data_IF_703675737923
#
_entry.id   IF_703675737923
#
_cell.length_a   1.000
_cell.length_b   1.000
_cell.length_c   1.000
_cell.angle_alpha   90.00
_cell.angle_beta   90.00
_cell.angle_gamma   90.00
#
_symmetry.space_group_name_H-M   'P 1'
#
loop_
_entity.id
_entity.type
_entity.pdbx_description
1 polymer ?
#
# COMPACT_ATOMS: atom_id res chain seq x y z
N UNK A 1 -17.45 21.08 -21.97
CA UNK A 1 -16.88 19.63 -21.12
C UNK A 1 -15.52 19.91 -20.31
N UNK A 2 -15.98 18.73 -19.78
CA UNK A 2 -14.63 18.43 -18.43
C UNK A 2 -13.25 18.90 -19.49
N UNK A 3 -12.66 19.95 -18.33
CA UNK A 3 -10.83 19.46 -18.90
C UNK A 3 -10.29 18.01 -19.01
N UNK A 4 -9.68 17.65 -20.00
CA UNK A 4 -9.49 16.49 -20.42
C UNK A 4 -7.98 16.20 -19.47
N UNK A 5 -7.85 14.57 -18.50
CA UNK A 5 -6.99 14.78 -18.03
C UNK A 5 -5.98 13.88 -18.99
N UNK A 6 -4.89 12.81 -18.59
CA UNK A 6 -4.07 11.71 -19.47
C UNK A 6 -4.88 11.39 -20.49
N UNK A 7 -4.09 11.59 -21.49
CA UNK A 7 -4.71 11.51 -23.10
C UNK A 7 -4.40 9.34 -23.29
N UNK A 8 -5.18 9.17 -23.43
CA UNK A 8 -5.26 7.79 -24.12
C UNK A 8 -5.11 7.35 -25.67
N UNK A 9 -5.05 6.07 -26.36
CA UNK A 9 -5.41 5.72 -27.92
C UNK A 9 -6.55 6.23 -28.76
N UNK A 10 -7.74 6.08 -27.46
CA UNK A 10 -8.72 6.12 -28.24
C UNK A 10 -9.42 7.43 -27.30
N UNK A 11 -8.94 8.37 -26.11
CA UNK A 11 -9.57 9.39 -25.86
C UNK A 11 -8.81 9.50 -24.51
N UNK A 12 -9.29 10.82 -23.63
CA UNK A 12 -9.19 10.37 -22.11
C UNK A 12 -9.37 9.29 -21.27
N UNK A 13 -8.22 9.18 -20.18
CA UNK A 13 -8.10 8.35 -19.38
C UNK A 13 -9.57 8.90 -18.17
N UNK A 14 -10.86 7.62 -17.89
CA UNK A 14 -11.27 7.58 -17.06
C UNK A 14 -10.98 6.52 -16.16
N UNK A 15 -9.76 6.72 -15.58
CA UNK A 15 -9.04 5.91 -14.60
C UNK A 15 -9.62 6.89 -12.85
N UNK A 16 -9.94 6.04 -12.08
CA UNK A 16 -10.42 6.72 -10.94
C UNK A 16 -9.06 7.69 -10.65
N UNK A 17 -8.12 7.74 -10.49
CA UNK A 17 -7.11 8.43 -9.92
C UNK A 17 -7.34 9.57 -10.65
N UNK A 18 -7.66 9.45 -11.92
CA UNK A 18 -8.00 10.76 -12.98
C UNK A 18 -9.02 11.63 -12.74
N UNK A 19 -10.33 10.85 -12.75
CA UNK A 19 -11.79 11.35 -12.61
C UNK A 19 -11.98 11.83 -10.58
N UNK A 20 -11.10 11.29 -9.63
CA UNK A 20 -10.62 12.20 -8.57
C UNK A 20 -10.37 13.44 -8.43
N UNK A 21 -9.68 13.42 -8.67
CA UNK A 21 -9.04 15.14 -8.87
C UNK A 21 -10.11 15.80 -9.65
N UNK A 22 -10.98 15.40 -10.53
CA UNK A 22 -11.68 16.14 -11.34
C UNK A 22 -13.60 16.71 -10.38
N UNK A 23 -13.72 15.43 -9.46
CA UNK A 23 -14.14 15.33 -8.72
C UNK A 23 -14.48 16.17 -7.79
N UNK A 24 -13.69 16.90 -7.46
CA UNK A 24 -13.74 18.35 -6.72
C UNK A 24 -14.83 19.30 -7.06
N UNK A 25 -14.55 19.63 -8.22
CA UNK A 25 -14.96 20.79 -8.84
C UNK A 25 -16.21 20.27 -9.79
N UNK A 26 -16.46 18.93 -9.97
CA UNK A 26 -17.59 18.07 -11.14
C UNK A 26 -18.68 17.38 -9.94
N UNK A 27 -19.70 17.55 -9.68
CA UNK A 27 -20.90 16.72 -9.11
C UNK A 27 -21.17 15.45 -10.04
N UNK A 28 -21.04 15.40 -10.99
CA UNK A 28 -21.51 14.45 -11.95
C UNK A 28 -20.33 13.42 -11.70
N UNK A 29 -18.80 14.01 -11.64
CA UNK A 29 -17.86 12.81 -11.71
C UNK A 29 -17.54 12.41 -10.56
N UNK A 30 -18.24 12.64 -9.17
CA UNK A 30 -18.42 12.13 -7.86
C UNK A 30 -19.36 11.04 -8.14
N UNK A 31 -20.25 11.32 -8.62
CA UNK A 31 -21.70 10.58 -8.92
C UNK A 31 -21.13 8.92 -9.77
N UNK A 32 -19.95 9.73 -10.89
CA UNK A 32 -20.12 8.32 -11.32
C UNK A 32 -18.76 7.75 -11.12
N UNK A 33 -17.85 7.99 -10.14
CA UNK A 33 -16.83 7.41 -9.14
C UNK A 33 -17.95 6.49 -8.37
N UNK A 34 -18.89 7.03 -7.45
CA UNK A 34 -19.57 5.94 -6.59
C UNK A 34 -20.53 5.08 -7.15
N UNK A 35 -20.74 5.30 -8.54
CA UNK A 35 -21.87 4.28 -9.61
C UNK A 35 -20.64 2.80 -9.73
N UNK A 36 -19.33 3.94 -10.14
CA UNK A 36 -18.73 2.55 -10.36
C UNK A 36 -18.04 2.01 -9.49
N UNK A 37 -18.15 2.15 -8.10
CA UNK A 37 -17.83 1.85 -6.66
C UNK A 37 -18.81 0.51 -6.03
N UNK A 38 -19.72 1.05 -6.79
CA UNK A 38 -21.28 0.67 -5.88
C UNK A 38 -21.21 -0.80 -7.15
N UNK A 39 -21.24 -0.95 -8.99
CA UNK A 39 -21.22 -1.51 -9.38
C UNK A 39 -20.23 -2.86 -9.38
N UNK A 40 -19.18 -2.00 -8.98
CA UNK A 40 -18.04 -3.13 -8.82
C UNK A 40 -18.13 -4.23 -7.81
N UNK A 41 -18.48 -3.63 -6.24
CA UNK A 41 -18.86 -3.91 -5.05
C UNK A 41 -20.20 -5.03 -5.91
N UNK A 42 -21.00 -4.55 -6.52
CA UNK A 42 -22.36 -6.04 -6.63
C UNK A 42 -21.62 -6.88 -7.38
N UNK A 43 -21.12 -6.49 -8.60
CA UNK A 43 -21.08 -7.67 -9.75
C UNK A 43 -19.89 -8.48 -9.26
N UNK A 44 -18.57 -8.33 -8.44
CA UNK A 44 -17.36 -8.90 -8.30
C UNK A 44 -17.66 -9.65 -7.13
N UNK A 45 -18.45 -9.00 -6.35
CA UNK A 45 -18.36 -9.65 -4.69
C UNK A 45 -19.78 -10.20 -4.41
N UNK A 46 -21.02 -9.50 -4.60
CA UNK A 46 -21.84 -9.70 -3.83
C UNK A 46 -22.43 -10.82 -4.57
N UNK A 47 -22.85 -10.61 -6.09
CA UNK A 47 -23.24 -11.40 -6.88
C UNK A 47 -21.97 -12.40 -7.65
N UNK A 48 -20.91 -12.31 -7.84
CA UNK A 48 -19.70 -12.95 -8.27
C UNK A 48 -19.23 -13.91 -7.25
N UNK A 49 -18.65 -13.68 -5.81
CA UNK A 49 -18.38 -14.35 -5.08
C UNK A 49 -19.77 -15.57 -5.00
N UNK A 50 -20.75 -15.78 -5.04
CA UNK A 50 -21.88 -16.81 -5.56
C UNK A 50 -21.86 -17.66 -6.13
N UNK A 51 -21.07 -17.13 -7.51
CA UNK A 51 -20.90 -18.63 -8.42
C UNK A 51 -19.77 -19.17 -8.11
N UNK A 52 -18.96 -19.00 -6.89
CA UNK A 52 -18.29 -19.86 -6.35
C UNK A 52 -18.23 -20.83 -5.73
N UNK A 53 -19.18 -20.93 -5.07
CA UNK A 53 -20.20 -21.54 -4.18
C UNK A 53 -20.02 -22.87 -4.57
N UNK A 54 -19.24 -24.24 -3.64
CA UNK A 54 -19.24 -25.08 -3.82
C UNK A 54 -20.45 -25.81 -2.93
N UNK A 55 -20.75 -27.71 -3.70
CA UNK A 55 -21.67 -28.38 -3.02
C UNK A 55 -21.65 -28.54 -1.49
N UNK A 56 -20.36 -28.00 -0.79
CA UNK A 56 -20.40 -28.15 0.33
C UNK A 56 -20.44 -27.30 1.26
N UNK A 57 -20.91 -26.19 0.48
CA UNK A 57 -20.94 -24.30 1.13
C UNK A 57 -20.20 -23.69 1.32
N UNK A 58 -18.88 -23.79 0.11
CA UNK A 58 -17.55 -23.12 0.76
C UNK A 58 -16.97 -22.74 -0.56
N UNK A 59 -16.64 -21.70 -0.64
CA UNK A 59 -15.65 -20.81 -1.73
C UNK A 59 -14.26 -21.17 -1.42
N UNK A 60 -13.92 -22.21 -2.56
CA UNK A 60 -12.00 -22.53 -2.42
C UNK A 60 -11.73 -21.86 -3.21
N UNK A 61 -10.44 -20.98 -3.49
CA UNK A 61 -9.67 -20.32 -4.31
C UNK A 61 -8.44 -20.94 -4.69
N UNK A 62 -7.72 -20.73 -5.80
CA UNK A 62 -5.94 -21.42 -6.10
C UNK A 62 -5.52 -20.81 -5.34
N UNK A 63 -4.13 -20.79 -4.83
CA UNK A 63 -3.17 -20.32 -4.36
C UNK A 63 -2.14 -20.32 -5.73
N UNK A 64 -1.50 -19.70 -5.86
CA UNK A 64 -0.24 -19.73 -7.05
C UNK A 64 0.58 -19.09 -6.33
N UNK A 65 1.41 -19.98 -6.10
CA UNK A 65 3.42 -19.84 -5.38
C UNK A 65 4.33 -19.04 -6.71
N UNK A 66 3.94 -19.08 -8.23
CA UNK A 66 4.80 -18.99 -9.18
C UNK A 66 4.77 -18.19 -10.19
N UNK A 67 3.43 -17.12 -9.72
CA UNK A 67 3.01 -16.35 -10.99
C UNK A 67 3.73 -14.89 -10.40
N UNK A 68 4.00 -14.44 -9.20
CA UNK A 68 3.93 -13.23 -9.13
C UNK A 68 5.98 -12.67 -8.98
N UNK A 69 6.21 -12.13 -9.47
CA UNK A 69 7.31 -11.63 -9.81
C UNK A 69 8.83 -11.79 -8.41
N UNK A 70 7.97 -11.49 -7.34
CA UNK A 70 8.25 -11.08 -5.77
C UNK A 70 8.24 -12.57 -5.34
N UNK A 71 7.56 -13.11 -5.54
CA UNK A 71 7.76 -14.70 -4.66
C UNK A 71 6.53 -14.36 -3.96
N UNK A 72 5.52 -13.35 -3.88
CA UNK A 72 4.17 -13.35 -3.17
C UNK A 72 3.31 -14.40 -3.56
N UNK A 73 2.56 -15.14 -3.08
CA UNK A 73 1.06 -15.42 -3.28
C UNK A 73 0.13 -15.19 -3.56
N UNK A 74 -0.57 -14.97 -5.19
CA UNK A 74 -1.78 -14.65 -5.80
C UNK A 74 -2.95 -15.82 -5.57
N UNK A 75 -3.80 -14.96 -5.45
CA UNK A 75 -5.22 -16.08 -5.05
C UNK A 75 -5.80 -15.66 -6.49
N UNK A 76 -6.72 -17.18 -7.08
CA UNK A 76 -7.08 -17.26 -8.41
C UNK A 76 -8.64 -17.79 -7.57
N UNK A 77 -10.10 -17.98 -8.61
CA UNK A 77 -10.90 -18.35 -8.35
C UNK A 77 -11.65 -19.01 -7.68
N UNK A 78 -12.28 -17.74 -6.81
CA UNK A 78 -11.89 -16.40 -6.86
C UNK A 78 -10.59 -15.81 -6.62
N UNK A 79 -10.40 -14.45 -6.77
CA UNK A 79 -9.02 -13.93 -6.02
C UNK A 79 -9.93 -13.09 -4.88
N UNK A 80 -9.29 -13.94 -3.42
CA UNK A 80 -9.44 -13.27 -2.65
C UNK A 80 -9.10 -11.97 -2.02
N UNK A 81 -7.91 -12.07 -2.41
CA UNK A 81 -7.00 -11.20 -1.66
C UNK A 81 -7.31 -9.36 -2.33
N UNK A 82 -8.66 -9.28 -2.91
CA UNK A 82 -8.88 -7.62 -3.34
C UNK A 82 -10.21 -7.55 -2.73
N UNK A 83 -10.37 -8.09 -1.38
CA UNK A 83 -11.64 -7.83 -0.91
C UNK A 83 -11.42 -6.80 -0.46
N UNK A 84 -12.26 -5.37 -0.60
CA UNK A 84 -12.89 -4.15 -0.38
C UNK A 84 -12.61 -3.97 1.71
N UNK A 85 -11.60 -2.78 2.14
CA UNK A 85 -11.35 -3.01 3.12
C UNK A 85 -11.86 -1.00 3.30
N UNK A 86 -12.04 -0.55 2.64
CA UNK A 86 -11.84 1.10 2.97
C UNK A 86 -13.28 1.27 3.07
N UNK A 87 -14.39 1.24 2.18
CA UNK A 87 -15.31 1.53 2.03
C UNK A 87 -16.50 0.67 3.59
N UNK A 88 -17.08 1.28 4.05
CA UNK A 88 -18.36 0.77 5.01
C UNK A 88 -18.90 -0.42 4.40
N UNK A 89 -19.65 -0.24 2.98
CA UNK A 89 -20.03 -1.26 2.53
C UNK A 89 -19.08 -2.85 1.99
N UNK A 90 -17.80 -2.16 1.54
CA UNK A 90 -16.77 -3.31 1.65
C UNK A 90 -16.19 -4.04 2.81
N UNK A 91 -16.30 -3.15 3.52
CA UNK A 91 -16.23 -4.23 5.17
C UNK A 91 -17.44 -5.27 5.26
N UNK A 92 -18.49 -4.80 5.11
CA UNK A 92 -19.82 -5.52 4.72
C UNK A 92 -19.43 -7.18 3.87
N UNK A 93 -18.81 -7.27 2.91
CA UNK A 93 -18.62 -8.17 2.20
C UNK A 93 -17.55 -9.25 3.10
N UNK A 94 -16.69 -8.67 3.91
CA UNK A 94 -16.06 -9.49 4.71
C UNK A 94 -16.76 -10.28 5.75
N UNK A 95 -17.73 -9.52 5.95
CA UNK A 95 -18.80 -10.29 7.27
C UNK A 95 -19.32 -11.28 6.48
N UNK A 96 -19.77 -11.81 5.10
CA UNK A 96 -20.10 -13.10 4.67
C UNK A 96 -19.57 -14.31 4.79
N UNK A 97 -18.31 -14.03 4.94
CA UNK A 97 -17.00 -15.06 5.51
C UNK A 97 -16.85 -14.99 6.89
N UNK A 98 -17.53 -17.10 6.81
CA UNK A 98 -17.87 -17.11 8.08
C UNK A 98 -17.37 -18.51 8.22
N UNK A 99 -16.38 -19.39 9.71
CA UNK A 99 -15.69 -20.51 9.88
C UNK A 99 -17.15 -21.43 9.47
N UNK A 100 -16.24 -22.58 9.77
CA UNK A 100 -16.99 -23.92 9.17
C UNK A 100 -17.63 -24.17 10.85
N UNK A 101 -18.48 -24.56 11.56
CA UNK A 101 -19.34 -24.88 12.27
C UNK A 101 -18.21 -25.36 13.22
N UNK A 102 -17.91 -25.31 14.52
CA UNK A 102 -17.15 -25.70 15.46
C UNK A 102 -15.97 -25.13 15.05
N UNK A 103 -15.42 -24.30 13.94
CA UNK A 103 -13.98 -23.45 13.95
C UNK A 103 -14.06 -22.22 14.14
N UNK A 104 -12.53 -21.64 14.25
CA UNK A 104 -12.48 -20.26 14.28
C UNK A 104 -11.70 -19.89 13.44
N UNK A 105 -11.88 -18.80 12.65
CA UNK A 105 -10.61 -17.92 11.80
C UNK A 105 -9.21 -17.53 13.12
N UNK A 106 -8.40 -17.70 12.96
CA UNK A 106 -6.65 -17.55 12.90
C UNK A 106 -6.23 -16.29 12.39
N UNK A 107 -6.01 -15.43 12.65
CA UNK A 107 -5.76 -13.90 11.66
C UNK A 107 -4.16 -14.01 12.52
N UNK A 108 -2.96 -14.12 11.62
CA UNK A 108 -1.54 -14.03 12.56
C UNK A 108 -0.51 -13.18 11.25
N UNK A 109 -0.46 -11.80 11.29
CA UNK A 109 0.67 -11.29 10.41
C UNK A 109 1.91 -10.49 10.89
N UNK A 110 2.51 -10.62 10.20
CA UNK A 110 4.34 -10.22 10.24
C UNK A 110 4.03 -8.56 10.95
N UNK A 111 4.06 -8.17 12.34
CA UNK A 111 4.44 -6.40 12.06
C UNK A 111 5.83 -6.24 11.57
N UNK A 112 5.07 -5.37 10.12
CA UNK A 112 6.26 -4.86 9.00
C UNK A 112 7.67 -5.58 8.42
N UNK A 113 6.86 -6.84 8.22
CA UNK A 113 7.99 -7.74 8.04
C UNK A 113 8.98 -7.05 6.86
N UNK A 114 8.60 -6.30 5.98
CA UNK A 114 9.33 -5.76 4.80
C UNK A 114 10.50 -4.72 5.25
N UNK A 115 10.24 -4.18 6.09
CA UNK A 115 10.90 -2.78 7.40
C UNK A 115 12.03 -3.56 7.50
N UNK A 116 11.69 -4.80 8.74
CA UNK A 116 12.40 -5.19 9.89
C UNK A 116 13.32 -6.49 8.46
N UNK A 117 13.44 -7.31 7.64
CA UNK A 117 14.20 -7.51 6.68
C UNK A 117 15.03 -6.38 5.93
N UNK A 118 14.68 -5.05 5.63
CA UNK A 118 15.45 -4.17 4.86
C UNK A 118 16.26 -3.67 6.07
N UNK A 119 15.62 -3.49 7.26
CA UNK A 119 16.68 -3.17 8.64
C UNK A 119 17.94 -4.41 8.82
N UNK A 120 17.82 -5.81 8.91
CA UNK A 120 18.48 -6.63 8.74
C UNK A 120 19.50 -6.51 7.41
N UNK A 121 19.23 -6.56 6.31
CA UNK A 121 19.86 -6.93 5.10
C UNK A 121 20.87 -5.41 5.01
N UNK A 122 20.17 -4.22 5.07
CA UNK A 122 20.87 -3.01 5.15
C UNK A 122 22.57 -3.07 6.20
N UNK A 123 22.23 -3.43 7.53
CA UNK A 123 22.55 -3.79 8.44
C UNK A 123 22.74 -2.32 8.97
N UNK A 124 21.79 -1.28 8.59
CA UNK A 124 21.35 -0.10 9.66
C UNK A 124 21.16 -0.26 11.18
N UNK A 125 22.18 0.00 12.01
CA UNK A 125 22.19 0.28 13.39
C UNK A 125 20.62 0.75 13.72
N UNK A 126 20.03 2.05 13.91
CA UNK A 126 19.34 2.68 13.75
C UNK A 126 18.21 2.25 13.96
N UNK A 127 17.89 1.47 12.45
CA UNK A 127 16.57 0.50 12.23
C UNK A 127 16.42 0.06 12.98
N UNK A 128 17.49 -0.97 12.87
CA UNK A 128 17.62 -2.45 14.11
C UNK A 128 17.09 -2.68 15.16
N UNK A 129 17.98 -1.05 15.81
CA UNK A 129 17.85 -0.48 17.57
C UNK A 129 16.07 -0.34 17.48
N UNK A 130 15.82 0.15 16.72
CA UNK A 130 14.07 1.03 16.79
C UNK A 130 13.13 -0.48 16.86
N UNK A 131 13.58 -2.18 16.17
CA UNK A 131 12.83 -2.58 16.21
C UNK A 131 12.96 -3.54 17.23
N UNK A 132 13.74 -3.56 18.28
CA UNK A 132 14.75 -4.22 18.87
C UNK A 132 14.12 -3.61 20.34
N UNK A 133 13.72 -2.68 20.50
CA UNK A 133 13.40 -1.94 21.57
C UNK A 133 11.66 -1.51 21.61
N UNK A 134 10.94 -2.64 20.82
CA UNK A 134 9.09 -2.84 19.89
C UNK A 134 8.66 -1.37 20.60
N UNK A 135 9.20 -0.30 19.91
CA UNK A 135 8.73 1.11 20.22
C UNK A 135 8.26 1.36 19.08
N UNK A 136 7.02 2.41 18.56
CA UNK A 136 6.36 2.73 16.97
C UNK A 136 7.26 2.96 16.24
N UNK A 137 7.86 2.19 15.47
CA UNK A 137 8.82 3.02 14.12
C UNK A 137 8.85 4.01 13.31
N UNK A 138 7.06 4.14 13.17
CA UNK A 138 6.68 5.46 12.23
C UNK A 138 6.52 6.42 13.10
N UNK A 139 6.36 6.33 14.57
CA UNK A 139 6.88 7.52 15.72
C UNK A 139 8.36 7.76 15.59
N UNK A 140 9.09 7.23 15.60
CA UNK A 140 10.76 7.02 15.85
C UNK A 140 10.91 8.02 14.74
N UNK A 141 10.51 7.18 13.40
CA UNK A 141 11.18 8.17 11.98
C UNK A 141 10.89 9.96 12.20
N UNK A 142 9.22 9.59 12.38
CA UNK A 142 8.46 11.12 12.58
C UNK A 142 9.67 11.80 13.66
N UNK A 143 9.70 11.30 14.80
CA UNK A 143 10.86 12.25 15.32
C UNK A 143 11.97 12.59 15.23
N UNK A 144 12.57 11.96 14.27
CA UNK A 144 13.91 12.20 13.48
C UNK A 144 13.59 12.92 12.31
N UNK A 145 12.75 12.77 11.79
CA UNK A 145 12.73 13.42 10.35
C UNK A 145 11.53 14.64 10.45
N UNK A 146 10.98 14.99 11.38
CA UNK A 146 10.29 16.32 11.77
C UNK A 146 11.26 16.99 12.99
N UNK A 147 12.04 16.63 13.18
CA UNK A 147 13.04 17.31 14.55
C UNK A 147 12.12 17.13 15.66
N UNK A 148 11.03 16.85 16.17
CA UNK A 148 10.38 16.75 17.01
C UNK A 148 10.18 15.69 17.90
N UNK A 149 10.28 16.12 19.59
CA UNK A 149 9.99 14.75 20.28
C UNK A 149 9.40 14.03 20.24
N UNK A 150 10.06 12.80 20.74
CA UNK A 150 9.12 11.59 20.77
C UNK A 150 7.33 11.24 21.07
N UNK A 151 7.33 12.54 21.79
CA UNK A 151 6.05 12.35 23.03
C UNK A 151 5.08 13.52 22.49
N UNK A 152 5.54 14.47 21.26
CA UNK A 152 4.99 15.63 21.05
C UNK A 152 4.85 15.18 19.45
N UNK A 153 5.19 14.05 18.68
CA UNK A 153 5.09 13.58 17.42
C UNK A 153 3.23 13.60 17.40
N UNK A 154 2.69 14.20 16.60
CA UNK A 154 1.18 14.05 15.91
C UNK A 154 0.73 13.42 15.18
N UNK A 155 -0.14 13.15 14.64
CA UNK A 155 -0.87 11.64 14.50
C UNK A 155 -0.86 11.95 12.74
N UNK A 156 -0.56 13.51 12.50
CA UNK A 156 0.10 13.91 11.19
C UNK A 156 1.38 13.22 10.37
N UNK A 157 2.34 13.87 11.40
CA UNK A 157 3.34 13.23 11.67
C UNK A 157 3.98 12.33 11.49
N UNK A 158 3.23 11.13 12.13
CA UNK A 158 3.43 9.74 12.42
C UNK A 158 2.87 9.42 11.34
N UNK A 159 1.51 9.42 10.33
CA UNK A 159 0.97 8.81 9.38
C UNK A 159 1.88 9.31 8.15
N UNK A 160 2.68 10.31 8.11
CA UNK A 160 3.62 11.35 6.98
C UNK A 160 4.72 10.30 7.04
N UNK A 161 6.14 9.88 8.46
CA UNK A 161 6.55 8.86 8.53
C UNK A 161 6.27 7.73 8.04
N UNK A 162 5.02 7.16 8.34
CA UNK A 162 4.47 5.97 7.96
C UNK A 162 4.83 5.48 6.77
N UNK A 163 4.30 6.74 5.90
CA UNK A 163 4.32 6.79 3.83
C UNK A 163 5.93 6.89 3.33
N UNK A 164 6.23 7.41 4.17
CA UNK A 164 7.64 7.33 3.64
C UNK A 164 8.67 6.11 4.12
N UNK A 165 8.29 5.63 5.47
CA UNK A 165 8.98 4.57 5.76
C UNK A 165 8.92 3.19 4.65
N UNK A 166 7.55 2.92 4.04
CA UNK A 166 6.70 2.39 2.70
C UNK A 166 7.85 2.48 1.64
N UNK A 167 7.16 3.70 1.57
CA UNK A 167 7.68 4.31 0.20
C UNK A 167 9.20 4.26 -0.29
N UNK A 168 10.07 4.35 0.38
CA UNK A 168 11.19 3.80 0.52
C UNK A 168 11.30 2.51 -0.14
N UNK A 169 10.78 1.56 0.97
CA UNK A 169 11.24 -0.02 0.04
C UNK A 169 10.59 0.00 -0.95
N UNK A 170 9.85 0.47 -1.64
CA UNK A 170 9.28 0.37 -2.85
C UNK A 170 9.53 1.22 -3.65
N UNK A 171 10.85 2.21 -3.70
CA UNK A 171 11.16 2.65 -4.52
C UNK A 171 10.57 4.33 -4.66
N UNK A 172 9.83 4.75 -3.63
CA UNK A 172 8.90 6.16 -4.34
C UNK A 172 9.50 6.85 -4.58
N UNK A 173 9.65 7.90 -5.35
CA UNK A 173 9.76 8.98 -5.61
C UNK A 173 9.46 10.05 -5.01
N UNK A 174 10.08 10.88 -5.35
CA UNK A 174 9.74 12.75 -4.40
C UNK A 174 8.40 12.85 -4.77
N UNK A 175 8.08 12.81 -6.19
CA UNK A 175 6.77 13.04 -7.08
C UNK A 175 5.98 12.31 -6.72
N UNK A 176 5.76 11.05 -6.39
CA UNK A 176 5.00 9.47 -5.48
C UNK A 176 4.83 10.28 -4.46
N UNK A 177 5.46 10.40 -3.45
CA UNK A 177 5.63 10.96 -2.28
C UNK A 177 4.41 12.19 -1.51
N UNK A 178 4.62 13.38 -2.84
CA UNK A 178 4.49 14.39 -2.82
C UNK A 178 2.87 14.32 -2.61
N UNK A 179 2.17 13.34 -3.90
CA UNK A 179 0.50 13.03 -4.39
C UNK A 179 0.33 12.03 -3.39
N UNK A 180 0.89 10.77 -2.61
CA UNK A 180 0.25 10.61 -1.57
C UNK A 180 0.13 11.31 -0.36
N UNK A 181 1.03 12.52 -0.24
CA UNK A 181 1.05 12.68 1.01
C UNK A 181 0.00 14.37 1.28
N UNK A 182 -0.18 14.53 -0.38
CA UNK A 182 -0.92 16.22 -0.92
C UNK A 182 0.28 17.12 -0.59
N UNK A 183 0.94 16.88 -0.42
CA UNK A 183 2.41 17.90 0.03
C UNK A 183 3.17 18.74 -1.19
N UNK A 184 4.24 19.64 -1.11
CA UNK A 184 4.76 19.82 -2.19
C UNK A 184 5.94 19.03 -2.67
N UNK A 185 6.43 19.17 -3.88
CA UNK A 185 7.36 18.04 -4.34
C UNK A 185 8.61 18.15 -3.06
N UNK A 186 9.07 19.73 -3.15
CA UNK A 186 10.02 20.14 -2.77
C UNK A 186 9.71 19.19 -0.60
N UNK A 187 9.03 19.61 -0.06
CA UNK A 187 9.09 19.13 0.83
C UNK A 187 9.10 17.42 0.72
N UNK A 188 8.29 16.80 0.15
CA UNK A 188 8.29 15.32 0.06
C UNK A 188 10.19 14.79 -0.44
N UNK A 189 11.09 15.67 -1.05
CA UNK A 189 12.22 15.02 -1.33
C UNK A 189 13.18 15.66 -0.02
N UNK A 190 12.55 16.27 0.55
CA UNK A 190 13.22 16.99 1.85
C UNK A 190 13.11 15.85 3.00
N UNK A 191 11.81 15.00 3.14
CA UNK A 191 11.34 14.32 4.25
C UNK A 191 12.28 12.72 3.59
N UNK A 192 12.66 12.62 2.21
CA UNK A 192 13.63 11.44 2.12
C UNK A 192 14.49 11.74 2.16
N UNK A 193 15.39 13.11 1.93
CA UNK A 193 16.74 13.06 2.36
C UNK A 193 16.87 13.04 3.94
N UNK A 194 16.18 13.88 4.54
CA UNK A 194 15.94 13.54 5.77
C UNK A 194 15.89 11.98 6.45
N UNK A 195 15.72 11.03 5.86
CA UNK A 195 15.00 9.31 5.99
C UNK A 195 16.92 8.92 5.87
N UNK A 196 17.46 9.40 4.85
CA UNK A 196 18.30 8.73 4.36
C UNK A 196 19.65 9.19 5.10
N UNK A 197 19.22 10.47 6.01
CA UNK A 197 20.64 10.83 6.68
C UNK A 197 20.39 10.41 7.90
N UNK A 198 18.66 9.82 8.79
CA UNK A 198 18.92 8.83 9.49
C UNK A 198 19.27 7.82 9.69
N UNK A 199 18.84 7.15 8.31
CA UNK A 199 19.22 5.87 8.09
C UNK A 199 19.91 5.41 7.01
N UNK A 200 21.41 5.87 7.42
CA UNK A 200 22.16 6.03 6.14
C UNK A 200 22.52 5.09 5.38
N UNK A 201 22.43 3.78 6.04
CA UNK A 201 23.11 2.25 5.43
C UNK A 201 21.84 1.69 4.60
N UNK A 202 20.86 2.38 4.46
CA UNK A 202 19.57 2.15 3.86
C UNK A 202 19.99 2.85 2.14
N UNK A 203 20.36 3.89 2.14
CA UNK A 203 20.73 4.48 1.02
C UNK A 203 21.81 4.22 0.35
N UNK A 204 22.90 3.48 1.18
CA UNK A 204 24.03 3.10 0.59
C UNK A 204 23.64 1.79 0.29
N UNK A 205 22.82 0.49 0.59
CA UNK A 205 22.53 -0.55 0.43
C UNK A 205 21.76 -0.59 -1.12
N UNK A 206 20.45 0.00 -1.16
CA UNK A 206 19.63 0.84 -2.19
C UNK A 206 20.24 0.68 -3.71
N UNK A 207 21.43 2.05 -3.37
CA UNK A 207 22.05 2.40 -3.98
C UNK A 207 22.87 1.12 -4.65
N UNK A 208 23.69 0.53 -3.99
CA UNK A 208 24.35 -0.71 -4.01
C UNK A 208 24.02 -1.91 -4.77
N UNK A 209 22.71 -2.02 -4.46
CA UNK A 209 21.63 -3.21 -5.27
C UNK A 209 21.16 -2.70 -7.09
N UNK A 210 21.18 -1.15 -7.06
CA UNK A 210 21.43 -0.88 -8.33
C UNK A 210 22.40 -0.86 -9.21
N UNK A 211 23.32 -0.50 -8.54
CA UNK A 211 25.32 -0.81 -9.20
C UNK A 211 25.21 -2.28 -9.65
N UNK A 212 24.83 -3.05 -8.97
CA UNK A 212 25.31 -4.90 -8.55
C UNK A 212 24.38 -5.02 -9.88
N UNK A 213 23.19 -4.79 -9.68
CA UNK A 213 21.92 -5.14 -10.81
C UNK A 213 22.36 -4.57 -12.15
N UNK A 214 23.26 -3.49 -12.34
CA UNK A 214 23.84 -2.79 -13.85
C UNK A 214 25.50 -3.52 -14.16
N UNK A 215 26.15 -3.93 -13.25
CA UNK A 215 26.93 -4.88 -13.51
C UNK A 215 26.84 -6.22 -13.61
N UNK A 216 25.84 -7.17 -13.40
CA UNK A 216 25.76 -8.73 -13.23
C UNK A 216 24.26 -8.75 -14.09
N UNK A 217 23.41 -7.62 -14.33
CA UNK A 217 22.13 -7.83 -15.48
C UNK A 217 21.22 -8.52 -14.57
N UNK A 218 21.51 -9.06 -13.19
CA UNK A 218 20.02 -9.33 -12.15
C UNK A 218 20.58 -8.55 -10.88
N UNK A 219 19.43 -9.16 -9.82
CA UNK A 219 19.50 -8.54 -8.16
C UNK A 219 19.51 -9.64 -7.79
#
# INVERSE_FOLDING_TARGET
GLKGGKKTKTGYSTAADILEKLAADNPIVADILEYRGLTKLKSTYADGLADYIEEDGRIHTSFNQTITATGRISSTEPNLQNIPMRTELGRLIRKVFVPKDNYLFTDADYSQIELRVLAHISGDEQLIEAYKSDADIHRITASKVFHTPFEEVTDLQRRNAKAVNFGIVYGISSFGLSQDLSITRKEAAEYIERYFETYPKIKGFLDGLVEEGKEKGYV
#
